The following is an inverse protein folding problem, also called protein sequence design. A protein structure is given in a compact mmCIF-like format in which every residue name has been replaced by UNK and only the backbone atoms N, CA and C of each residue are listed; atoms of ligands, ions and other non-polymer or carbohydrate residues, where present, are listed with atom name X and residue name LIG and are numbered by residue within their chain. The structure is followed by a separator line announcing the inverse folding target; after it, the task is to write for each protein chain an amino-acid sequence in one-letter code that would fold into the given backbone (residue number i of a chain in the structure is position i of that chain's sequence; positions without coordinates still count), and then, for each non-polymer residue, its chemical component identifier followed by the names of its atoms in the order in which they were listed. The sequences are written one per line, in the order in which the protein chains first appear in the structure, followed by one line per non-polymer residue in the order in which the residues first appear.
data_IF_671704005598
#
_entry.id   IF_671704005598
#
_cell.length_a   1.000
_cell.length_b   1.000
_cell.length_c   1.000
_cell.angle_alpha   90.00
_cell.angle_beta   90.00
_cell.angle_gamma   90.00
#
_symmetry.space_group_name_H-M   'P 1'
#
loop_
_entity.id
_entity.type
_entity.pdbx_description
1 polymer ?
#
# COMPACT_ATOMS: atom_id res chain seq x y z
N UNK A 1 -37.62 1.99 -114.09
CA UNK A 1 -37.42 2.67 -115.37
C UNK A 1 -36.44 2.30 -116.16
N UNK A 2 -35.99 1.37 -117.28
CA UNK A 2 -37.69 1.01 -118.28
C UNK A 2 -37.22 -0.34 -118.58
N UNK A 3 -38.40 -1.10 -118.81
CA UNK A 3 -38.50 -2.41 -119.26
C UNK A 3 -38.48 -2.71 -120.91
N UNK A 4 -39.20 -3.87 -121.44
CA UNK A 4 -39.52 -4.30 -123.21
C UNK A 4 -38.41 -4.99 -123.54
N UNK A 5 -38.77 -6.66 -124.06
CA UNK A 5 -39.79 -7.25 -124.53
C UNK A 5 -40.52 -7.13 -125.71
N UNK A 6 -39.79 -8.53 -126.33
CA UNK A 6 -40.85 -9.07 -127.99
C UNK A 6 -40.13 -10.02 -128.27
N UNK A 7 -41.45 -11.38 -128.34
CA UNK A 7 -40.89 -12.72 -128.80
C UNK A 7 -41.69 -12.26 -130.70
N UNK A 8 -41.71 -13.45 -131.15
CA UNK A 8 -41.01 -14.86 -131.01
C UNK A 8 -41.81 -15.60 -132.37
N UNK A 9 -40.56 -16.73 -133.08
CA UNK A 9 -41.21 -17.51 -134.62
C UNK A 9 -40.91 -18.84 -134.19
N UNK A 10 -42.34 -19.66 -134.87
CA UNK A 10 -41.80 -21.08 -134.56
C UNK A 10 -42.13 -22.01 -136.02
N UNK A 11 -41.57 -22.39 -136.73
CA UNK A 11 -42.07 -23.06 -138.30
C UNK A 11 -42.86 -23.95 -138.06
N UNK A 12 -43.36 -24.76 -139.16
CA UNK A 12 -44.61 -25.00 -139.24
C UNK A 12 -44.45 -26.62 -139.83
N UNK A 13 -45.63 -27.77 -139.47
CA UNK A 13 -45.11 -29.24 -139.22
C UNK A 13 -45.23 -30.00 -140.48
N UNK A 14 -44.59 -31.18 -140.05
CA UNK A 14 -44.47 -32.35 -141.16
C UNK A 14 -45.94 -33.25 -141.99
N UNK A 15 -45.95 -33.57 -142.85
CA UNK A 15 -46.94 -34.17 -143.37
C UNK A 15 -46.00 -35.56 -144.10
N UNK A 16 -46.19 -37.08 -143.37
CA UNK A 16 -45.50 -37.80 -143.20
C UNK A 16 -45.89 -38.94 -144.38
N UNK A 17 -45.99 -39.62 -145.38
CA UNK A 17 -46.34 -40.45 -146.33
C UNK A 17 -45.88 -42.22 -145.28
N UNK A 18 -46.66 -42.92 -145.23
CA UNK A 18 -46.75 -43.90 -144.16
C UNK A 18 -46.67 -45.11 -145.17
N UNK A 19 -46.13 -45.06 -146.24
CA UNK A 19 -45.95 -46.35 -147.18
C UNK A 19 -44.14 -46.96 -147.23
N UNK A 20 -42.75 -45.47 -146.66
CA UNK A 20 -41.41 -46.28 -146.70
C UNK A 20 -41.22 -46.62 -145.44
N UNK A 21 -41.90 -46.31 -144.27
CA UNK A 21 -41.58 -46.59 -142.79
C UNK A 21 -41.56 -48.56 -142.45
N UNK A 22 -42.12 -49.34 -143.25
CA UNK A 22 -42.30 -50.35 -143.46
C UNK A 22 -41.22 -51.02 -143.81
N UNK A 23 -40.00 -50.89 -144.79
CA UNK A 23 -38.59 -50.78 -145.56
C UNK A 23 -37.56 -50.51 -144.85
N UNK A 24 -37.99 -49.65 -143.86
CA UNK A 24 -36.65 -49.14 -143.24
C UNK A 24 -36.88 -49.41 -141.62
N UNK A 25 -37.98 -49.81 -141.38
CA UNK A 25 -37.99 -50.46 -140.01
C UNK A 25 -37.19 -52.03 -140.90
N UNK A 26 -37.32 -52.53 -141.12
CA UNK A 26 -36.24 -53.63 -141.50
C UNK A 26 -34.46 -53.71 -141.83
N UNK A 27 -34.74 -52.52 -142.02
CA UNK A 27 -33.04 -52.20 -142.36
C UNK A 27 -32.19 -51.85 -141.09
N UNK A 28 -33.33 -51.36 -140.41
CA UNK A 28 -33.02 -50.25 -139.05
C UNK A 28 -33.08 -51.56 -137.98
N UNK A 29 -34.02 -52.77 -137.78
CA UNK A 29 -33.35 -53.62 -137.26
C UNK A 29 -32.84 -54.78 -137.26
N UNK A 30 -31.92 -54.62 -138.47
CA UNK A 30 -30.77 -55.35 -138.73
C UNK A 30 -29.40 -54.64 -138.61
N UNK A 31 -29.69 -53.46 -138.59
CA UNK A 31 -28.42 -52.49 -137.84
C UNK A 31 -28.02 -52.81 -136.84
N UNK A 32 -29.60 -52.84 -136.13
CA UNK A 32 -29.39 -52.54 -134.71
C UNK A 32 -28.48 -53.90 -134.02
N UNK A 33 -29.11 -54.96 -134.95
CA UNK A 33 -28.66 -56.70 -134.78
C UNK A 33 -27.18 -56.41 -134.73
N UNK A 34 -26.37 -55.49 -135.77
CA UNK A 34 -25.05 -55.83 -135.98
C UNK A 34 -24.55 -54.93 -135.21
N UNK A 35 -25.00 -53.57 -134.96
CA UNK A 35 -24.58 -52.53 -133.35
C UNK A 35 -24.46 -53.35 -132.10
N UNK A 36 -25.83 -54.39 -131.88
CA UNK A 36 -25.26 -54.48 -130.22
C UNK A 36 -24.35 -56.21 -129.65
N UNK A 37 -23.87 -56.77 -131.08
CA UNK A 37 -22.81 -57.56 -131.75
C UNK A 37 -21.57 -56.97 -130.78
N UNK A 38 -21.40 -56.11 -131.27
CA UNK A 38 -20.20 -55.13 -131.08
C UNK A 38 -20.11 -54.38 -128.86
N UNK A 39 -20.80 -54.95 -128.38
CA UNK A 39 -21.36 -54.21 -127.23
C UNK A 39 -20.60 -55.67 -126.25
N UNK A 40 -19.79 -56.24 -126.07
CA UNK A 40 -19.17 -56.80 -125.37
C UNK A 40 -17.64 -57.19 -125.48
N UNK A 41 -16.86 -55.91 -125.19
CA UNK A 41 -15.36 -55.92 -125.10
C UNK A 41 -15.38 -55.18 -123.91
N UNK A 42 -14.57 -56.31 -123.15
CA UNK A 42 -13.81 -56.22 -121.46
C UNK A 42 -13.23 -54.91 -122.11
N UNK A 43 -13.14 -53.50 -121.70
CA UNK A 43 -12.05 -52.44 -121.91
C UNK A 43 -10.87 -53.18 -121.08
N UNK A 44 -9.83 -54.17 -121.50
CA UNK A 44 -8.73 -54.29 -120.59
C UNK A 44 -7.84 -52.69 -120.88
N UNK A 45 -7.13 -52.59 -119.75
CA UNK A 45 -6.13 -51.44 -119.44
C UNK A 45 -5.13 -51.72 -120.99
N UNK A 46 -4.24 -52.81 -120.87
CA UNK A 46 -3.93 -52.83 -121.56
C UNK A 46 -4.13 -54.45 -122.58
N UNK A 47 -4.46 -54.32 -123.81
CA UNK A 47 -5.26 -55.28 -124.83
C UNK A 47 -4.77 -56.70 -124.32
N UNK A 48 -3.36 -56.91 -124.51
CA UNK A 48 -2.14 -57.75 -124.44
C UNK A 48 -1.83 -58.17 -122.68
N UNK A 49 -2.75 -57.69 -121.52
CA UNK A 49 -2.06 -58.33 -120.50
C UNK A 49 -3.68 -58.42 -119.95
N UNK A 50 -4.54 -59.89 -120.02
CA UNK A 50 -5.69 -59.86 -119.71
C UNK A 50 -5.81 -60.24 -118.15
N UNK A 51 -6.89 -59.96 -117.99
CA UNK A 51 -7.09 -59.83 -116.26
C UNK A 51 -6.54 -61.26 -115.25
N UNK A 52 -6.67 -62.34 -115.82
CA UNK A 52 -5.95 -63.68 -115.34
C UNK A 52 -4.49 -63.86 -115.99
N UNK A 53 -4.15 -62.85 -116.32
CA UNK A 53 -2.54 -63.25 -116.56
C UNK A 53 -2.01 -62.76 -114.87
N UNK A 54 -1.20 -63.52 -114.58
CA UNK A 54 -0.39 -63.00 -113.44
C UNK A 54 0.18 -62.08 -113.35
N UNK A 55 1.13 -61.47 -114.31
CA UNK A 55 1.45 -59.98 -114.18
C UNK A 55 -0.06 -58.66 -114.34
N UNK A 56 -0.97 -58.77 -114.21
CA UNK A 56 -2.17 -58.35 -114.85
C UNK A 56 -2.00 -57.46 -113.10
N UNK A 57 -2.33 -57.36 -111.76
CA UNK A 57 -1.98 -56.34 -110.86
C UNK A 57 -0.84 -55.66 -110.79
N UNK A 58 0.47 -56.21 -111.09
CA UNK A 58 1.48 -55.71 -111.11
C UNK A 58 1.75 -54.81 -112.20
N UNK A 59 1.33 -54.90 -113.21
CA UNK A 59 1.73 -54.01 -114.57
C UNK A 59 0.35 -53.14 -114.19
N UNK A 60 -1.15 -53.48 -113.67
CA UNK A 60 -1.66 -52.26 -113.32
C UNK A 60 -1.00 -51.63 -112.02
N UNK A 61 -0.77 -51.99 -111.19
CA UNK A 61 -0.22 -51.10 -109.91
C UNK A 61 0.72 -49.95 -110.72
N UNK A 62 1.70 -50.25 -111.69
CA UNK A 62 2.99 -49.39 -112.03
C UNK A 62 2.69 -48.63 -113.01
N UNK A 63 1.45 -48.76 -113.85
CA UNK A 63 0.76 -48.26 -115.03
C UNK A 63 0.11 -46.73 -113.74
N UNK A 64 -0.79 -47.39 -112.74
CA UNK A 64 -1.78 -46.11 -112.18
C UNK A 64 -0.27 -45.56 -111.22
N UNK A 65 0.33 -46.00 -111.21
CA UNK A 65 1.80 -44.77 -110.52
C UNK A 65 2.25 -44.08 -112.17
N UNK A 66 1.94 -44.01 -112.72
CA UNK A 66 2.62 -43.42 -114.10
C UNK A 66 3.86 -44.28 -114.39
N UNK A 67 4.48 -45.28 -113.68
CA UNK A 67 5.90 -45.57 -114.21
C UNK A 67 5.92 -46.40 -115.61
N UNK A 68 5.11 -47.24 -115.41
CA UNK A 68 5.06 -47.48 -116.80
C UNK A 68 3.94 -47.05 -117.68
N UNK A 69 3.97 -46.50 -118.75
CA UNK A 69 3.10 -46.28 -119.59
C UNK A 69 2.14 -46.96 -120.86
N UNK A 70 3.08 -47.55 -121.30
CA UNK A 70 2.80 -48.16 -122.47
C UNK A 70 3.23 -48.10 -123.53
N UNK A 71 3.01 -48.68 -124.87
CA UNK A 71 3.50 -48.47 -126.09
C UNK A 71 2.20 -47.33 -126.49
N UNK A 72 2.35 -46.61 -127.88
CA UNK A 72 1.33 -45.42 -128.83
C UNK A 72 0.44 -46.59 -129.20
N UNK A 73 0.23 -47.65 -129.27
CA UNK A 73 -0.39 -48.83 -129.73
C UNK A 73 -1.38 -49.22 -128.21
N UNK A 74 -0.85 -48.82 -127.49
CA UNK A 74 -1.88 -49.36 -126.06
C UNK A 74 -1.45 -50.71 -125.54
N UNK A 75 -0.46 -50.86 -126.18
CA UNK A 75 0.09 -52.27 -125.74
C UNK A 75 0.94 -52.43 -124.32
N UNK A 76 0.96 -53.32 -123.70
CA UNK A 76 2.62 -53.25 -122.67
C UNK A 76 3.70 -53.58 -123.65
N UNK A 77 3.39 -54.85 -124.15
CA UNK A 77 4.29 -55.82 -124.80
C UNK A 77 5.08 -56.85 -123.91
N UNK A 78 4.37 -57.28 -122.66
CA UNK A 78 5.64 -58.12 -121.61
C UNK A 78 6.32 -59.75 -122.41
N UNK A 79 6.02 -59.99 -123.20
CA UNK A 79 7.43 -61.01 -124.20
C UNK A 79 8.69 -60.31 -124.37
N UNK A 80 8.59 -58.63 -124.78
CA UNK A 80 9.75 -58.22 -125.34
C UNK A 80 10.88 -57.97 -124.10
N UNK A 81 11.68 -58.25 -124.60
CA UNK A 81 12.86 -57.13 -123.62
C UNK A 81 12.94 -56.10 -123.60
N UNK A 82 12.72 -55.51 -122.44
CA UNK A 82 13.00 -54.02 -121.99
C UNK A 82 14.25 -53.23 -122.88
N UNK A 83 14.26 -52.21 -123.52
CA UNK A 83 15.53 -51.50 -123.45
C UNK A 83 16.15 -51.25 -122.27
N UNK A 84 17.68 -50.61 -122.05
CA UNK A 84 18.32 -50.59 -121.10
C UNK A 84 17.58 -49.05 -120.61
N UNK A 85 17.37 -47.96 -121.75
CA UNK A 85 16.89 -46.98 -121.52
C UNK A 85 15.20 -46.65 -121.09
N UNK A 86 14.31 -48.05 -121.46
CA UNK A 86 13.23 -47.61 -120.56
C UNK A 86 13.04 -48.22 -119.24
N UNK A 87 13.94 -49.28 -119.03
CA UNK A 87 14.04 -49.63 -117.25
C UNK A 87 14.72 -47.89 -117.03
N UNK A 88 15.62 -47.72 -117.21
CA UNK A 88 16.26 -46.61 -116.42
C UNK A 88 15.25 -45.24 -116.56
N UNK A 89 14.09 -45.18 -117.59
CA UNK A 89 12.96 -44.41 -117.44
C UNK A 89 12.24 -44.60 -116.19
N UNK A 90 11.38 -46.15 -116.15
CA UNK A 90 10.99 -46.91 -115.35
C UNK A 90 11.50 -46.16 -113.12
N UNK A 91 12.92 -46.75 -113.26
CA UNK A 91 13.43 -46.53 -112.31
C UNK A 91 13.81 -44.95 -111.61
N UNK A 92 13.76 -44.02 -112.72
CA UNK A 92 14.00 -42.92 -112.27
C UNK A 92 12.44 -42.25 -111.89
N UNK A 93 11.34 -42.52 -112.19
CA UNK A 93 9.50 -42.30 -112.32
C UNK A 93 9.61 -43.07 -110.99
N UNK A 94 9.79 -44.39 -110.76
CA UNK A 94 10.06 -44.92 -109.42
C UNK A 94 10.26 -43.83 -108.22
N UNK A 95 11.47 -43.93 -108.37
CA UNK A 95 12.37 -43.17 -107.32
C UNK A 95 11.77 -41.74 -107.39
N UNK A 96 11.37 -40.79 -107.93
CA UNK A 96 10.26 -39.68 -107.78
C UNK A 96 9.38 -39.77 -107.08
N UNK A 97 8.43 -41.14 -107.73
CA UNK A 97 6.94 -41.47 -106.91
C UNK A 97 7.27 -41.69 -105.28
N UNK A 98 8.42 -42.28 -104.67
CA UNK A 98 9.02 -42.93 -103.65
C UNK A 98 9.49 -41.53 -103.01
N UNK A 99 9.98 -40.86 -103.88
CA UNK A 99 10.73 -39.41 -103.08
C UNK A 99 9.28 -38.82 -102.88
N UNK A 100 8.40 -38.71 -103.55
CA UNK A 100 7.05 -37.45 -103.02
C UNK A 100 6.25 -38.41 -102.47
N UNK A 101 5.55 -39.29 -101.97
CA UNK A 101 5.11 -40.09 -101.08
C UNK A 101 5.93 -40.05 -99.97
N UNK A 102 7.11 -40.49 -99.64
CA UNK A 102 7.98 -40.54 -98.19
C UNK A 102 8.70 -39.38 -97.74
N UNK A 103 9.01 -38.06 -98.79
CA UNK A 103 8.93 -37.16 -98.36
C UNK A 103 7.87 -36.42 -97.97
N UNK A 104 7.03 -36.24 -98.77
CA UNK A 104 5.65 -35.15 -98.28
C UNK A 104 5.21 -36.09 -96.90
N UNK A 105 4.78 -37.04 -96.79
CA UNK A 105 4.28 -38.02 -95.65
C UNK A 105 4.72 -37.80 -94.33
N UNK A 106 6.66 -37.63 -94.44
CA UNK A 106 7.30 -37.18 -93.29
C UNK A 106 7.04 -35.75 -93.35
N UNK A 107 7.32 -35.19 -94.04
CA UNK A 107 6.84 -33.19 -93.58
C UNK A 107 5.60 -33.33 -93.20
N UNK A 108 4.38 -33.86 -93.48
CA UNK A 108 3.33 -33.07 -92.67
C UNK A 108 3.61 -33.48 -91.35
N UNK A 109 3.66 -34.65 -91.03
CA UNK A 109 3.60 -35.41 -89.29
C UNK A 109 4.66 -34.19 -88.45
N UNK A 110 5.75 -34.18 -89.49
CA UNK A 110 6.64 -32.95 -88.84
C UNK A 110 6.73 -31.75 -88.73
N UNK A 111 5.78 -31.21 -89.76
CA UNK A 111 5.41 -29.72 -89.22
C UNK A 111 3.94 -30.23 -88.15
N UNK A 112 3.03 -31.11 -87.92
CA UNK A 112 2.31 -31.02 -87.07
C UNK A 112 2.67 -31.36 -85.32
N UNK A 113 4.13 -32.13 -85.32
CA UNK A 113 4.45 -32.05 -84.24
C UNK A 113 5.38 -30.61 -84.26
N UNK A 114 6.47 -30.04 -84.82
CA UNK A 114 6.92 -28.33 -84.57
C UNK A 114 5.58 -27.78 -84.15
N UNK A 115 4.28 -27.46 -85.16
CA UNK A 115 3.59 -26.11 -84.56
C UNK A 115 2.99 -27.18 -82.84
N UNK A 116 2.91 -28.15 -82.77
CA UNK A 116 2.41 -28.22 -81.10
C UNK A 116 3.59 -28.09 -80.31
N UNK A 117 4.75 -28.50 -81.01
CA UNK A 117 6.33 -27.91 -79.93
C UNK A 117 5.78 -26.22 -79.46
N UNK A 118 5.71 -25.58 -80.39
CA UNK A 118 5.62 -23.89 -80.81
C UNK A 118 4.49 -23.58 -80.34
N UNK A 119 3.40 -24.39 -79.78
CA UNK A 119 2.08 -23.93 -78.85
C UNK A 119 2.46 -24.11 -77.55
N UNK A 120 3.17 -25.38 -77.52
CA UNK A 120 3.61 -25.46 -76.18
C UNK A 120 4.76 -25.02 -75.21
N UNK A 121 5.54 -24.59 -76.65
CA UNK A 121 6.99 -23.83 -75.75
C UNK A 121 6.36 -22.35 -75.60
N UNK A 122 5.45 -21.83 -76.34
CA UNK A 122 4.52 -20.03 -75.74
C UNK A 122 3.75 -19.94 -74.56
N UNK A 123 3.01 -21.52 -74.50
CA UNK A 123 2.37 -21.73 -73.28
C UNK A 123 3.24 -22.02 -72.06
N UNK A 124 4.26 -22.55 -71.99
CA UNK A 124 5.43 -22.48 -70.90
C UNK A 124 6.08 -21.31 -71.02
N UNK A 125 6.52 -20.51 -71.85
CA UNK A 125 6.86 -19.11 -71.86
C UNK A 125 5.51 -18.21 -71.08
N UNK A 126 4.35 -18.30 -71.41
CA UNK A 126 3.88 -17.47 -70.85
C UNK A 126 3.16 -17.61 -69.05
N UNK A 127 3.74 -18.99 -69.00
CA UNK A 127 3.66 -19.26 -67.65
C UNK A 127 4.57 -18.53 -66.91
N UNK A 128 5.91 -19.34 -67.18
CA UNK A 128 7.23 -18.62 -66.88
C UNK A 128 7.32 -16.87 -66.42
N UNK A 129 6.22 -16.21 -67.40
CA UNK A 129 6.14 -14.47 -67.10
C UNK A 129 5.27 -14.59 -65.53
N UNK A 130 4.41 -15.09 -65.61
CA UNK A 130 2.74 -15.00 -64.58
C UNK A 130 3.92 -15.77 -63.70
N UNK A 131 4.60 -16.54 -63.42
CA UNK A 131 5.32 -17.25 -62.22
C UNK A 131 6.67 -16.08 -61.90
N UNK A 132 7.26 -15.57 -62.86
CA UNK A 132 8.50 -14.42 -62.77
C UNK A 132 7.65 -13.01 -61.91
N UNK A 133 6.41 -12.85 -62.52
CA UNK A 133 5.87 -11.33 -61.86
C UNK A 133 5.54 -11.83 -60.34
N UNK A 134 4.67 -12.79 -60.15
CA UNK A 134 4.50 -13.37 -58.81
C UNK A 134 5.41 -13.82 -57.86
N UNK A 135 6.91 -13.85 -58.34
CA UNK A 135 8.30 -14.00 -57.53
C UNK A 135 8.78 -12.62 -57.05
N UNK A 136 8.26 -11.72 -57.91
CA UNK A 136 8.72 -10.44 -57.97
C UNK A 136 7.78 -9.60 -56.76
N UNK A 137 6.51 -9.96 -56.92
CA UNK A 137 5.39 -9.33 -55.84
C UNK A 137 5.68 -9.91 -54.71
N UNK A 138 5.76 -11.41 -54.15
CA UNK A 138 6.38 -12.19 -53.23
C UNK A 138 7.65 -11.32 -52.77
N UNK A 139 8.32 -10.89 -53.04
CA UNK A 139 9.79 -10.12 -52.98
C UNK A 139 9.22 -8.84 -52.20
N UNK A 140 8.67 -7.97 -53.08
CA UNK A 140 8.36 -7.27 -52.53
C UNK A 140 7.23 -6.96 -51.25
N UNK A 141 6.42 -8.29 -50.96
CA UNK A 141 5.51 -7.94 -50.03
C UNK A 141 6.44 -8.39 -48.64
N UNK A 142 7.22 -9.18 -48.73
CA UNK A 142 8.71 -9.59 -48.33
C UNK A 142 9.39 -8.86 -47.51
N UNK A 143 9.92 -7.40 -47.93
CA UNK A 143 10.36 -6.47 -48.09
C UNK A 143 9.89 -5.61 -47.35
N UNK A 144 8.29 -5.87 -47.41
CA UNK A 144 7.35 -4.43 -46.52
C UNK A 144 7.20 -5.26 -45.34
N UNK A 145 6.81 -6.76 -45.09
CA UNK A 145 6.82 -7.27 -44.06
C UNK A 145 8.02 -7.05 -43.21
N UNK A 146 9.57 -6.94 -43.67
CA UNK A 146 10.67 -6.89 -42.97
C UNK A 146 10.49 -5.67 -42.56
N UNK A 147 10.17 -4.26 -43.33
CA UNK A 147 10.57 -3.06 -42.77
C UNK A 147 9.05 -3.08 -41.55
N UNK A 148 7.68 -3.79 -41.73
CA UNK A 148 6.80 -3.49 -40.92
C UNK A 148 7.47 -4.14 -39.52
N UNK A 149 8.38 -5.29 -39.68
CA UNK A 149 8.93 -6.22 -38.15
C UNK A 149 9.60 -5.07 -37.76
N UNK A 150 10.68 -4.91 -38.48
CA UNK A 150 11.90 -3.50 -38.25
C UNK A 150 10.98 -2.73 -37.02
N UNK A 151 9.85 -1.22 -38.03
CA UNK A 151 9.29 -0.44 -36.96
C UNK A 151 8.78 -1.07 -35.68
N UNK A 152 7.94 -1.96 -35.94
CA UNK A 152 7.12 -2.74 -34.61
C UNK A 152 8.71 -2.89 -33.78
N UNK A 153 9.39 -3.32 -33.66
CA UNK A 153 10.82 -3.88 -33.30
C UNK A 153 11.54 -2.54 -32.63
N UNK A 154 11.45 -1.61 -33.02
CA UNK A 154 11.67 -0.15 -32.51
C UNK A 154 10.85 0.52 -31.94
N UNK A 155 9.88 0.22 -31.87
CA UNK A 155 8.40 0.33 -30.99
C UNK A 155 8.52 -0.01 -29.59
N UNK A 156 8.50 -1.09 -29.74
CA UNK A 156 8.60 -2.44 -28.82
C UNK A 156 9.92 -1.85 -27.52
N UNK A 157 11.02 -1.74 -28.27
CA UNK A 157 12.66 -1.55 -27.64
C UNK A 157 12.00 0.14 -27.17
N UNK A 158 11.44 1.13 -27.33
CA UNK A 158 11.29 2.08 -26.85
C UNK A 158 10.05 1.95 -26.37
N UNK A 159 8.90 1.41 -26.14
CA UNK A 159 8.32 1.49 -24.64
C UNK A 159 8.88 0.22 -24.06
N UNK A 160 9.88 -0.55 -23.79
CA UNK A 160 10.50 -0.99 -23.10
C UNK A 160 11.28 -0.29 -22.20
N UNK A 161 12.36 0.62 -23.33
CA UNK A 161 12.63 1.42 -22.29
C UNK A 161 12.29 2.72 -21.40
N UNK A 162 11.32 2.74 -21.85
CA UNK A 162 10.30 3.61 -21.14
C UNK A 162 10.06 3.23 -19.67
N UNK A 163 8.88 1.99 -20.00
CA UNK A 163 8.91 0.93 -18.68
C UNK A 163 9.90 0.69 -17.85
N UNK A 164 10.88 0.98 -18.00
CA UNK A 164 12.48 0.34 -17.54
C UNK A 164 12.30 1.99 -16.75
N UNK A 165 12.60 2.96 -17.20
CA UNK A 165 12.75 4.44 -16.72
C UNK A 165 11.06 4.00 -15.48
N UNK A 166 10.22 3.91 -15.58
CA UNK A 166 9.29 4.07 -14.94
C UNK A 166 9.39 3.13 -13.78
N UNK A 167 10.29 1.54 -13.51
CA UNK A 167 10.65 1.15 -13.09
C UNK A 167 11.69 1.50 -11.63
N UNK A 168 12.97 2.24 -12.23
CA UNK A 168 13.79 2.67 -11.99
C UNK A 168 13.11 3.74 -10.83
N UNK A 169 12.46 4.40 -11.15
CA UNK A 169 11.67 6.01 -10.63
C UNK A 169 10.61 5.40 -9.74
N UNK A 170 9.84 4.20 -9.78
CA UNK A 170 9.07 3.47 -8.35
C UNK A 170 10.07 2.76 -7.70
N UNK A 171 11.39 2.49 -7.90
CA UNK A 171 12.34 1.77 -7.11
C UNK A 171 12.72 2.47 -6.46
N UNK A 172 13.43 3.63 -6.86
CA UNK A 172 13.65 4.69 -5.94
C UNK A 172 12.87 5.29 -4.63
N UNK A 173 11.70 5.49 -5.09
CA UNK A 173 9.97 6.18 -4.33
C UNK A 173 10.24 4.90 -3.64
N UNK A 174 10.53 3.93 -3.38
CA UNK A 174 10.24 2.10 -2.40
C UNK A 174 11.44 2.81 -1.30
N UNK A 175 12.73 2.58 -1.88
CA UNK A 175 13.84 2.46 -0.82
C UNK A 175 13.89 3.85 0.09
N UNK A 176 13.15 5.34 -0.76
CA UNK A 176 12.72 6.41 0.22
C UNK A 176 12.03 6.10 1.20
N UNK A 177 10.47 5.14 0.52
CA UNK A 177 9.79 4.96 2.00
C UNK A 177 10.16 4.23 2.55
N UNK A 178 11.23 2.52 2.81
CA UNK A 178 11.83 2.14 3.56
C UNK A 178 12.64 2.86 4.38
N UNK A 179 13.06 4.02 4.18
CA UNK A 179 14.06 5.03 5.02
C UNK A 179 13.19 5.51 5.68
N UNK A 180 12.27 5.83 5.50
CA UNK A 180 10.94 6.87 6.00
C UNK A 180 10.56 6.17 7.15
N UNK A 181 10.18 4.90 6.58
CA UNK A 181 9.59 3.59 7.53
C UNK A 181 10.53 3.54 8.60
N UNK A 182 11.68 3.18 8.50
CA UNK A 182 12.78 2.74 9.15
C UNK A 182 12.99 3.99 10.42
N UNK A 183 13.23 5.49 10.03
CA UNK A 183 13.15 6.55 10.91
C UNK A 183 11.74 6.50 11.69
N UNK A 184 10.46 6.40 11.29
CA UNK A 184 9.49 6.12 12.10
C UNK A 184 9.43 4.89 13.21
N UNK A 185 10.00 3.95 12.68
CA UNK A 185 10.05 2.81 13.75
C UNK A 185 11.05 3.12 14.77
N UNK A 186 12.06 3.89 14.75
CA UNK A 186 13.49 4.17 15.54
C UNK A 186 12.95 5.07 16.72
N UNK A 187 11.88 6.25 16.00
CA UNK A 187 11.04 7.14 16.35
C UNK A 187 9.98 6.74 17.41
N UNK A 188 9.06 5.50 17.05
CA UNK A 188 8.18 4.86 17.97
C UNK A 188 8.62 4.21 18.91
N UNK A 189 9.92 3.30 18.39
CA UNK A 189 10.60 2.90 19.51
C UNK A 189 10.95 3.56 20.99
N UNK A 190 11.53 4.73 20.47
CA UNK A 190 12.17 5.28 21.53
C UNK A 190 10.43 6.61 22.50
N UNK A 191 9.74 6.46 22.29
CA UNK A 191 8.52 6.46 22.29
C UNK A 191 7.89 5.30 23.46
N UNK A 192 7.74 4.59 22.96
CA UNK A 192 7.53 2.83 23.54
C UNK A 192 8.43 2.81 25.16
N UNK A 193 9.66 3.49 24.81
CA UNK A 193 10.66 3.54 25.74
C UNK A 193 10.53 4.27 27.20
N UNK A 194 10.11 5.35 26.21
CA UNK A 194 9.92 6.88 27.33
C UNK A 194 8.11 6.39 28.22
N UNK A 195 7.83 5.50 27.45
CA UNK A 195 6.48 5.20 27.98
C UNK A 195 6.73 3.83 29.22
N UNK A 196 7.80 2.93 29.58
CA UNK A 196 8.28 2.81 30.02
C UNK A 196 8.92 2.96 31.17
N UNK A 197 9.53 4.54 30.95
CA UNK A 197 10.33 5.02 32.46
C UNK A 197 8.44 6.06 32.95
N UNK A 198 7.34 5.70 31.99
CA UNK A 198 6.40 6.35 32.66
C UNK A 198 5.70 5.58 33.29
N UNK A 199 5.45 4.27 33.33
CA UNK A 199 5.37 2.87 33.89
C UNK A 199 5.55 2.91 35.08
N UNK A 200 7.43 2.92 35.38
CA UNK A 200 7.92 3.08 36.44
C UNK A 200 7.60 3.95 37.76
N UNK A 201 7.89 5.04 36.81
CA UNK A 201 7.35 6.65 37.69
C UNK A 201 6.19 6.61 38.32
N UNK A 202 4.62 6.02 38.04
CA UNK A 202 3.69 5.70 38.11
C UNK A 202 3.73 4.71 39.55
N UNK A 203 4.87 3.62 39.30
CA UNK A 203 4.98 2.91 40.91
C UNK A 203 5.55 3.48 41.83
N UNK A 204 6.48 4.35 41.46
CA UNK A 204 6.73 5.39 42.37
C UNK A 204 6.48 5.60 43.05
N UNK A 205 5.10 6.60 42.65
CA UNK A 205 4.26 7.51 42.97
C UNK A 205 3.42 7.40 43.70
N UNK A 206 2.76 5.68 43.13
CA UNK A 206 1.91 5.26 44.32
C UNK A 206 2.34 4.69 45.52
N UNK A 207 4.29 4.36 45.71
CA UNK A 207 5.03 4.10 46.54
C UNK A 207 4.87 5.26 47.77
N UNK A 208 5.04 6.36 46.93
CA UNK A 208 5.19 7.74 47.70
C UNK A 208 3.70 8.03 48.53
N UNK A 209 2.84 8.17 47.68
CA UNK A 209 1.11 8.11 47.96
C UNK A 209 1.17 7.10 49.48
N UNK A 210 1.35 5.73 49.03
CA UNK A 210 1.33 5.14 50.30
C UNK A 210 2.03 5.51 51.35
N UNK A 211 3.12 6.61 51.29
CA UNK A 211 4.14 6.84 52.66
C UNK A 211 3.46 7.82 53.04
N UNK A 212 2.78 8.88 51.95
CA UNK A 212 2.19 9.65 52.38
C UNK A 212 1.16 9.63 53.18
N UNK A 213 -0.23 8.39 53.00
CA UNK A 213 -1.25 7.91 53.56
C UNK A 213 -0.52 7.79 55.20
N UNK A 214 0.65 6.52 55.24
CA UNK A 214 1.18 6.33 56.64
C UNK A 214 1.64 7.35 57.04
N UNK A 215 2.15 8.59 56.91
CA UNK A 215 2.51 9.80 57.39
C UNK A 215 1.35 10.25 58.34
N UNK A 216 0.28 10.10 57.30
CA UNK A 216 -0.96 11.07 57.44
C UNK A 216 -1.45 10.16 58.85
N UNK A 217 -1.55 8.87 58.79
CA UNK A 217 -2.04 8.17 59.70
C UNK A 217 -1.11 8.54 61.50
N UNK A 218 -0.09 8.03 60.95
CA UNK A 218 1.22 8.73 62.20
C UNK A 218 0.47 10.39 62.98
N UNK A 219 0.38 11.06 61.90
CA UNK A 219 -0.39 12.48 62.10
C UNK A 219 -1.19 12.40 63.04
N UNK A 220 -2.29 11.95 62.52
CA UNK A 220 -4.13 11.76 63.24
C UNK A 220 -3.57 11.04 64.50
N UNK A 221 -2.46 10.16 64.82
CA UNK A 221 -2.29 9.28 66.14
C UNK A 221 -1.48 10.21 66.63
N UNK A 222 -0.45 11.30 66.57
CA UNK A 222 0.10 12.12 67.16
C UNK A 222 -1.19 13.37 67.83
N UNK A 223 -2.14 13.73 67.03
CA UNK A 223 -3.15 14.57 67.03
C UNK A 223 -4.04 14.34 68.11
N UNK A 224 -4.17 13.01 68.27
CA UNK A 224 -4.97 11.99 69.03
C UNK A 224 -4.33 11.73 70.95
N UNK A 225 -3.18 11.46 70.24
CA UNK A 225 -1.93 11.55 71.92
C UNK A 225 -1.98 12.89 72.35
N UNK A 226 -2.18 13.86 71.46
CA UNK A 226 -1.87 15.70 71.97
C UNK A 226 -3.42 16.02 73.09
N UNK A 227 -4.49 15.44 72.00
CA UNK A 227 -5.78 15.51 72.69
C UNK A 227 -6.06 14.63 74.00
N UNK A 228 -5.17 13.37 74.37
CA UNK A 228 -5.34 12.65 75.74
C UNK A 228 -4.55 13.38 76.59
N UNK A 229 -3.65 14.29 76.71
CA UNK A 229 -2.70 15.18 77.94
C UNK A 229 -3.13 16.17 77.85
N UNK A 230 -4.61 16.60 77.47
CA UNK A 230 -5.04 17.75 78.29
C UNK A 230 -6.10 17.40 79.86
N UNK A 231 -5.69 16.44 80.54
CA UNK A 231 -6.50 16.26 81.73
C UNK A 231 -6.37 17.26 82.63
N UNK A 232 -6.96 18.59 82.33
CA UNK A 232 -7.25 19.75 82.72
C UNK A 232 -7.82 19.84 84.32
N UNK A 233 -8.98 18.43 84.89
CA UNK A 233 -9.47 18.04 85.81
C UNK A 233 -8.33 18.11 86.91
N UNK A 234 -7.25 17.49 87.02
CA UNK A 234 -6.55 17.48 88.19
C UNK A 234 -5.92 18.80 88.72
N UNK A 235 -5.82 19.34 87.25
CA UNK A 235 -5.50 21.40 87.88
C UNK A 235 -6.21 21.99 88.14
N UNK A 236 -7.34 21.48 87.56
CA UNK A 236 -8.87 22.56 88.39
C UNK A 236 -8.76 22.42 89.83
N UNK A 237 -8.81 21.07 90.20
CA UNK A 237 -9.15 20.22 91.68
C UNK A 237 -8.01 21.36 92.20
N UNK A 238 -6.70 20.78 92.15
CA UNK A 238 -5.50 21.50 92.69
C UNK A 238 -5.80 23.18 92.96
N UNK A 239 -5.90 23.83 91.99
CA UNK A 239 -6.63 25.40 91.78
C UNK A 239 -7.22 25.86 92.76
N UNK A 240 -8.43 24.88 92.91
CA UNK A 240 -9.62 25.16 93.62
C UNK A 240 -9.43 24.55 94.93
N UNK A 241 -8.42 23.52 95.16
CA UNK A 241 -8.43 23.52 97.21
C UNK A 241 -7.44 25.15 97.34
N UNK A 242 -6.45 24.85 96.68
CA UNK A 242 -5.44 26.45 96.89
C UNK A 242 -6.39 27.65 97.15
N UNK A 243 -7.37 27.53 96.22
CA UNK A 243 -8.34 29.04 96.37
C UNK A 243 -9.23 29.20 97.72
N UNK A 244 -9.18 27.75 97.95
CA UNK A 244 -10.32 27.54 99.36
C UNK A 244 -9.25 28.09 100.54
N UNK A 245 -8.37 27.72 100.90
CA UNK A 245 -7.52 27.82 101.55
C UNK A 245 -6.63 29.22 101.76
N UNK A 246 -6.77 30.07 100.79
CA UNK A 246 -6.39 31.60 100.89
C UNK A 246 -7.66 32.12 101.33
N UNK A 247 -8.85 32.09 101.14
CA UNK A 247 -9.63 32.75 101.58
C UNK A 247 -10.16 31.92 103.36
N UNK A 248 -9.65 30.80 104.00
CA UNK A 248 -9.41 30.89 104.84
C UNK A 248 -8.35 31.75 105.68
N UNK A 249 -7.02 31.68 104.65
CA UNK A 249 -5.98 32.38 105.51
C UNK A 249 -6.74 34.18 105.72
N UNK A 250 -7.13 34.32 104.48
CA UNK A 250 -7.55 35.87 104.54
C UNK A 250 -8.82 36.09 105.67
N UNK A 251 -9.43 35.50 106.13
CA UNK A 251 -10.59 35.60 106.90
C UNK A 251 -9.82 35.70 108.81
N UNK A 252 -8.63 34.56 108.99
CA UNK A 252 -8.04 34.29 109.98
C UNK A 252 -6.97 36.25 110.41
N UNK A 253 -5.77 36.33 108.91
CA UNK A 253 -5.54 37.76 109.21
C UNK A 253 -6.64 39.17 109.82
N UNK A 254 -7.48 38.87 109.07
CA UNK A 254 -8.88 39.80 109.55
C UNK A 254 -9.11 39.82 111.09
N UNK A 255 -9.29 38.62 111.61
CA UNK A 255 -9.37 38.39 113.25
C UNK A 255 -8.48 39.28 113.67
N UNK A 256 -6.67 38.93 113.80
CA UNK A 256 -5.87 39.02 114.40
C UNK A 256 -5.42 40.95 114.38
N UNK A 257 -5.84 41.50 113.21
CA UNK A 257 -5.91 42.94 112.70
C UNK A 257 -6.96 43.25 114.19
N UNK A 258 -8.30 42.95 114.25
CA UNK A 258 -8.76 43.26 115.48
C UNK A 258 -8.72 43.34 116.83
N UNK A 259 -7.79 42.10 116.67
CA UNK A 259 -7.19 41.90 117.98
C UNK A 259 -6.02 42.44 118.62
N UNK A 260 -5.29 43.12 117.38
CA UNK A 260 -4.15 43.93 118.32
C UNK A 260 -4.56 45.22 118.20
N UNK A 261 -5.56 46.13 118.06
CA UNK A 261 -6.38 47.48 118.25
C UNK A 261 -6.82 47.29 119.43
N UNK A 262 -7.51 45.94 120.07
CA UNK A 262 -7.87 45.83 121.30
C UNK A 262 -6.61 46.10 121.89
N UNK A 263 -5.38 45.70 121.85
CA UNK A 263 -4.42 45.92 122.31
C UNK A 263 -3.71 46.84 122.83
N UNK A 264 -4.08 47.77 121.78
CA UNK A 264 -3.57 49.36 121.50
C UNK A 264 -4.14 50.24 122.60
N UNK A 265 -5.67 50.22 122.48
CA UNK A 265 -6.69 51.11 123.66
C UNK A 265 -6.04 50.09 125.08
N UNK A 266 -6.25 49.14 125.14
CA UNK A 266 -5.46 48.23 126.43
C UNK A 266 -4.25 49.24 127.30
N UNK A 267 -3.39 49.43 126.31
CA UNK A 267 -1.82 49.65 126.53
C UNK A 267 -2.09 51.39 127.03
N UNK A 268 -2.78 52.15 126.58
CA UNK A 268 -2.80 53.78 126.66
C UNK A 268 -4.23 53.54 128.02
N UNK A 269 -4.82 53.15 128.57
CA UNK A 269 -5.70 52.76 129.53
C UNK A 269 -4.34 53.05 130.96
N UNK A 270 -3.61 51.99 130.70
CA UNK A 270 -2.70 51.41 131.74
C UNK A 270 -1.09 52.75 131.87
N UNK A 271 -0.83 53.20 130.90
CA UNK A 271 -0.49 54.71 131.12
C UNK A 271 -1.01 55.72 131.78
N UNK A 272 -2.47 55.82 131.68
CA UNK A 272 -2.96 57.13 132.58
C UNK A 272 -3.54 56.30 133.85
N UNK A 273 -3.79 55.39 134.04
CA UNK A 273 -3.22 54.38 135.44
C UNK A 273 -2.20 54.54 136.55
N UNK A 274 -1.15 54.17 135.39
CA UNK A 274 0.07 54.33 135.98
C UNK A 274 0.74 56.14 136.72
N UNK A 275 0.40 57.16 135.82
CA UNK A 275 0.38 58.63 135.90
C UNK A 275 -0.29 58.92 137.29
N UNK A 276 -1.67 58.53 137.46
CA UNK A 276 -2.44 58.83 138.39
C UNK A 276 -2.01 58.30 140.16
N UNK A 277 -0.77 56.74 139.65
CA UNK A 277 -0.81 56.54 141.31
C UNK A 277 0.75 57.13 141.75
N UNK A 278 1.64 57.70 140.19
CA UNK A 278 2.88 57.92 140.88
C UNK A 278 2.39 59.56 141.36
N UNK A 279 1.29 60.04 141.39
CA UNK A 279 1.23 61.48 141.75
C UNK A 279 0.60 61.60 143.44
N UNK A 280 -0.24 60.03 143.39
CA UNK A 280 -0.25 59.89 145.09
C UNK A 280 0.67 59.45 146.15
N UNK A 281 1.79 59.01 145.02
CA UNK A 281 2.71 58.42 145.90
C UNK A 281 3.97 59.38 146.51
N UNK A 282 4.03 61.03 145.57
CA UNK A 282 4.75 62.43 145.61
C UNK A 282 3.47 62.70 146.91
N UNK A 283 2.04 62.48 146.96
CA UNK A 283 1.49 63.14 147.89
C UNK A 283 1.76 62.52 149.96
N UNK A 284 2.24 61.52 149.48
CA UNK A 284 2.28 60.76 151.26
C UNK A 284 3.74 60.87 151.14
N UNK A 285 4.80 61.02 150.21
CA UNK A 285 6.17 61.61 150.88
C UNK A 285 6.04 62.62 151.27
N UNK A 286 5.84 63.50 151.15
CA UNK A 286 5.62 64.81 151.70
C UNK A 286 4.90 64.80 153.17
N UNK A 287 3.76 63.93 153.18
CA UNK A 287 3.17 64.43 154.45
C UNK A 287 4.19 63.84 155.34
N UNK A 288 4.91 62.67 155.27
CA UNK A 288 5.66 61.51 156.23
C UNK A 288 6.71 62.98 156.59
N UNK A 289 7.45 63.25 155.72
CA UNK A 289 8.35 64.60 155.96
C UNK A 289 8.00 65.38 156.94
N UNK A 290 7.14 66.20 156.87
CA UNK A 290 6.73 67.32 157.84
C UNK A 290 6.37 66.61 159.44
N UNK A 291 5.41 65.04 159.06
CA UNK A 291 5.68 64.47 160.73
C UNK A 291 6.75 63.99 161.31
N UNK A 292 8.24 63.39 160.35
CA UNK A 292 8.81 63.23 161.48
C UNK A 292 9.92 64.51 161.51
N UNK A 293 9.56 66.12 160.74
CA UNK A 293 10.17 67.20 161.79
C UNK A 293 9.42 67.68 162.60
N UNK A 294 8.43 67.09 163.05
CA UNK A 294 7.43 67.69 164.01
C UNK A 294 7.85 66.49 165.55
N UNK A 295 8.29 65.18 165.31
CA UNK A 295 8.27 64.05 166.24
C UNK A 295 9.73 65.10 166.65
N UNK A 296 10.82 64.80 165.99
CA UNK A 296 12.06 65.31 166.13
C UNK A 296 12.06 66.62 166.97
N UNK A 297 11.28 67.45 166.77
CA UNK A 297 11.15 69.03 167.67
C UNK A 297 10.96 68.97 168.92
N UNK A 298 9.55 67.40 168.97
CA UNK A 298 9.25 67.45 170.02
C UNK A 298 10.20 66.39 171.16
N UNK A 299 11.04 65.53 170.70
CA UNK A 299 12.19 64.66 171.07
C UNK A 299 13.08 65.98 171.58
N UNK A 300 13.52 66.60 171.11
CA UNK A 300 14.55 67.74 171.52
C UNK A 300 14.34 68.48 172.35
N UNK A 301 12.72 68.36 172.82
CA UNK A 301 12.30 69.46 174.14
C UNK A 301 12.07 68.76 175.07
N UNK A 302 11.79 67.47 175.20
CA UNK A 302 11.84 66.95 176.47
C UNK A 302 12.74 66.12 177.12
N UNK A 303 13.97 65.87 175.91
CA UNK A 303 15.50 65.81 176.41
C UNK A 303 15.89 66.73 177.03
N UNK A 304 15.94 68.41 176.96
CA UNK A 304 16.23 69.21 177.86
C UNK A 304 15.29 69.70 179.01
N UNK A 305 14.49 68.65 178.69
CA UNK A 305 13.04 68.87 180.35
C UNK A 305 13.80 67.68 181.26
N UNK A 306 14.14 66.73 180.36
CA UNK A 306 15.01 65.63 181.65
C UNK A 306 16.17 66.28 182.31
N UNK A 307 17.02 66.94 181.19
CA UNK A 307 18.51 67.13 181.67
C UNK A 307 17.51 68.56 183.21
N UNK A 308 17.04 69.31 182.85
CA UNK A 308 16.31 70.51 184.00
C UNK A 308 16.06 69.24 185.06
N UNK A 309 15.58 68.50 184.93
CA UNK A 309 15.09 67.56 186.57
C UNK A 309 16.20 66.91 186.55
N UNK A 310 17.04 66.20 185.88
CA UNK A 310 18.27 65.64 187.17
C UNK A 310 18.90 66.43 187.73
N UNK A 311 19.23 67.84 187.02
CA UNK A 311 20.04 69.18 188.12
C UNK A 311 19.79 69.36 189.18
N UNK A 312 18.11 69.07 189.20
CA UNK A 312 17.26 69.30 190.51
C UNK A 312 17.15 68.58 191.50
N UNK A 313 16.95 66.75 191.16
CA UNK A 313 17.55 65.68 191.92
C UNK A 313 18.83 65.74 192.41
N UNK A 314 20.06 65.78 191.76
CA UNK A 314 21.60 66.35 192.11
C UNK A 314 21.30 67.35 193.32
N UNK A 315 20.72 68.43 193.02
CA UNK A 315 20.23 70.01 194.42
C UNK A 315 19.86 69.20 195.00
N UNK A 316 18.96 68.71 195.17
CA UNK A 316 17.99 67.35 196.32
C UNK A 316 18.69 66.65 197.25
N UNK A 317 19.64 66.03 196.05
CA UNK A 317 20.24 64.98 196.90
C UNK A 317 21.66 65.77 197.52
N UNK A 318 22.00 66.30 197.26
CA UNK A 318 23.46 67.48 197.86
C UNK A 318 22.75 68.02 199.34
N UNK A 319 21.99 68.44 199.33
CA UNK A 319 20.98 68.94 200.68
C UNK A 319 20.59 67.68 201.50
N UNK A 320 20.58 66.75 201.28
CA UNK A 320 20.27 65.43 202.30
C UNK A 320 21.39 64.99 202.29
N UNK A 321 22.46 64.94 201.94
CA UNK A 321 23.92 64.89 202.58
C UNK A 321 24.08 66.27 203.14
N UNK A 322 24.00 67.58 203.29
CA UNK A 322 24.06 68.33 204.21
C UNK A 322 23.20 68.10 205.37
N UNK A 323 22.09 67.68 205.85
CA UNK A 323 21.37 67.33 206.97
C UNK A 323 21.60 65.89 207.72
N UNK A 324 22.94 64.64 207.04
CA UNK A 324 22.75 63.93 207.42
C UNK A 324 24.13 63.70 208.16
N UNK A 325 24.65 64.75 207.53
CA UNK A 325 26.40 65.21 208.54
C UNK A 325 26.12 66.11 209.94
N UNK A 326 24.74 66.98 209.61
CA UNK A 326 24.08 67.52 210.54
C UNK A 326 24.18 66.86 211.85
N UNK A 327 23.79 65.40 211.51
CA UNK A 327 23.28 64.77 212.80
C UNK A 327 24.05 63.53 213.56
N UNK A 328 25.63 63.59 212.94
CA UNK A 328 26.72 63.18 214.47
C UNK A 328 27.60 63.96 214.97
#
# INVERSE_FOLDING_TARGET
MKPWGSSPEVPPTLKHKRGEVCFMKKKILSLIVLVTVSSAMVFAFFPDVPKHHWAYEYVYKLWERGIFIGYPDKTFKGDRCITRYEAATAVSRLLDFIEEKVVGAKIEDLVTVVNGIALRTGELTRDVMKLKSSLEDLKAKIGDLEKALDEQSEEFSGKIEDVEKEVESLKKKVSEIELNLSGTISSLLDVAEKTMEVDSLKEDLAKLEQSLQEVKAKLDDVEATLGKKADLSFVKEAVGNVGKALEELKQTVLIHDKDILKLYENSATLEKDIAAVKSEIKKVESELEVKIEGVSNRLYAESKRVDALTNSVDELGNKIVELTFAYR
#
